data_IF_847051280977
#
_entry.id   IF_847051280977
#
_cell.length_a   1.000
_cell.length_b   1.000
_cell.length_c   1.000
_cell.angle_alpha   90.00
_cell.angle_beta   90.00
_cell.angle_gamma   90.00
#
_symmetry.space_group_name_H-M   'P 1'
#
loop_
_entity.id
_entity.type
_entity.pdbx_description
1 polymer ?
#
# COMPACT_ATOMS: atom_id res chain seq x y z
N UNK A 1 -29.77 3.17 -3.39
CA UNK A 1 -29.50 1.50 -2.25
C UNK A 1 -29.06 0.47 -3.63
N UNK A 2 -28.00 0.46 -4.34
CA UNK A 2 -28.05 -0.41 -5.74
C UNK A 2 -26.83 -1.61 -4.94
N UNK A 3 -27.62 -2.71 -5.09
CA UNK A 3 -26.94 -4.09 -5.04
C UNK A 3 -25.95 -4.00 -6.30
N UNK A 4 -24.45 -4.46 -5.63
CA UNK A 4 -23.90 -5.17 -6.67
C UNK A 4 -24.36 -6.63 -6.69
N UNK A 5 -24.71 -6.37 -8.49
CA UNK A 5 -26.00 -8.21 -8.29
C UNK A 5 -24.96 -8.94 -8.74
N UNK A 6 -25.57 -10.23 -7.39
CA UNK A 6 -25.92 -11.86 -7.62
C UNK A 6 -26.74 -12.02 -8.69
N UNK A 7 -26.45 -12.69 -9.88
CA UNK A 7 -27.55 -13.26 -10.80
C UNK A 7 -27.38 -14.80 -10.64
N UNK A 8 -28.56 -14.98 -10.29
CA UNK A 8 -28.88 -16.45 -10.11
C UNK A 8 -30.41 -16.89 -9.95
N UNK A 9 -30.94 -17.75 -10.51
CA UNK A 9 -32.35 -17.63 -10.63
C UNK A 9 -33.29 -18.57 -9.45
N UNK A 10 -34.98 -17.59 -9.89
CA UNK A 10 -35.80 -17.82 -8.47
C UNK A 10 -36.26 -19.25 -8.55
N UNK A 11 -35.94 -19.96 -7.89
CA UNK A 11 -37.69 -20.44 -6.38
C UNK A 11 -38.20 -20.17 -5.49
N UNK A 12 -39.28 -20.13 -5.30
CA UNK A 12 -40.17 -19.40 -4.08
C UNK A 12 -40.14 -20.55 -2.83
N UNK A 13 -39.59 -19.94 -1.80
CA UNK A 13 -40.46 -20.22 -0.15
C UNK A 13 -40.42 -18.65 0.54
N UNK A 14 -41.12 -18.38 0.57
CA UNK A 14 -41.24 -16.89 1.35
C UNK A 14 -40.81 -17.36 3.40
N UNK A 15 -39.94 -17.17 3.83
CA UNK A 15 -39.56 -16.64 5.27
C UNK A 15 -39.39 -15.15 5.56
N UNK A 16 -39.85 -14.65 5.73
CA UNK A 16 -40.12 -13.39 6.02
C UNK A 16 -39.01 -13.29 7.64
N UNK A 17 -37.68 -13.72 7.53
CA UNK A 17 -36.78 -13.17 8.57
C UNK A 17 -36.23 -11.85 8.63
N UNK A 18 -36.48 -10.86 8.79
CA UNK A 18 -36.34 -9.80 9.30
C UNK A 18 -34.90 -9.87 9.92
N UNK A 19 -33.82 -10.10 8.92
CA UNK A 19 -32.61 -9.99 9.70
C UNK A 19 -32.21 -8.42 9.20
N UNK A 20 -32.37 -7.61 10.42
CA UNK A 20 -31.37 -6.35 10.24
C UNK A 20 -29.77 -6.53 10.60
N UNK A 21 -29.55 -7.12 8.65
CA UNK A 21 -28.31 -6.95 8.82
C UNK A 21 -28.05 -5.64 8.60
N UNK A 22 -27.32 -5.04 9.54
CA UNK A 22 -26.43 -3.97 9.24
C UNK A 22 -25.33 -3.79 8.46
N UNK A 23 -26.09 -2.80 7.32
CA UNK A 23 -25.33 -2.71 5.86
C UNK A 23 -24.06 -2.18 5.92
N UNK A 24 -23.37 -2.38 6.20
CA UNK A 24 -22.02 -1.80 6.52
C UNK A 24 -21.40 -1.87 4.75
N UNK A 25 -21.70 -0.46 4.87
CA UNK A 25 -21.22 -0.38 3.09
C UNK A 25 -19.80 -0.60 2.61
N UNK A 26 -19.58 -1.93 2.22
CA UNK A 26 -18.44 -2.38 1.51
C UNK A 26 -17.90 -1.74 0.69
N UNK A 27 -16.95 -1.71 0.64
CA UNK A 27 -16.01 -0.81 -1.07
C UNK A 27 -16.77 -1.47 -2.06
N UNK A 28 -16.97 -0.47 -3.03
CA UNK A 28 -17.71 -0.92 -4.57
C UNK A 28 -17.29 -0.53 -5.38
N UNK A 29 -16.29 -0.79 -6.30
CA UNK A 29 -15.64 0.24 -7.19
C UNK A 29 -16.26 0.91 -7.92
N UNK A 30 -17.58 0.71 -8.70
CA UNK A 30 -18.08 1.40 -9.35
C UNK A 30 -18.81 2.20 -8.38
N UNK A 31 -19.18 1.87 -6.80
CA UNK A 31 -19.79 3.27 -6.55
C UNK A 31 -18.54 5.08 -6.36
N UNK A 32 -19.50 5.71 -6.73
CA UNK A 32 -19.24 7.41 -6.62
C UNK A 32 -19.38 8.14 -5.73
N UNK A 33 -19.24 6.72 -3.92
CA UNK A 33 -19.15 8.06 -2.53
C UNK A 33 -18.83 6.92 -2.06
N UNK A 34 -17.76 6.73 -2.51
CA UNK A 34 -16.31 5.85 -1.41
C UNK A 34 -15.84 6.92 -1.28
N UNK A 35 -15.17 7.22 0.38
CA UNK A 35 -14.28 8.01 0.18
C UNK A 35 -12.92 7.44 0.63
N UNK A 36 -11.96 7.91 0.06
CA UNK A 36 -10.54 7.96 0.10
C UNK A 36 -9.93 8.53 1.20
N UNK A 37 -8.84 8.42 1.63
CA UNK A 37 -8.03 9.42 2.81
C UNK A 37 -6.41 8.56 2.80
N UNK A 38 -5.79 9.80 2.35
CA UNK A 38 -4.00 9.48 2.54
C UNK A 38 -3.92 9.46 4.04
N UNK A 39 -2.69 8.49 4.18
CA UNK A 39 -2.38 8.20 6.00
C UNK A 39 -0.82 7.74 5.80
N UNK A 40 0.23 8.45 6.47
CA UNK A 40 1.13 8.22 6.50
C UNK A 40 2.05 9.56 6.51
N UNK A 41 1.95 10.72 6.52
CA UNK A 41 2.50 11.92 6.68
C UNK A 41 1.89 13.07 7.17
N UNK A 42 0.95 12.49 8.13
CA UNK A 42 0.26 13.67 9.43
C UNK A 42 0.86 13.79 10.65
N UNK A 43 1.40 14.77 11.12
CA UNK A 43 1.81 14.91 12.54
C UNK A 43 1.19 14.71 13.28
N UNK A 44 1.97 13.86 14.71
CA UNK A 44 1.44 12.86 15.49
C UNK A 44 0.10 12.23 14.82
N UNK A 45 0.32 11.84 13.56
CA UNK A 45 -0.87 10.69 13.16
C UNK A 45 -0.76 9.68 14.29
N UNK A 46 -2.34 9.49 14.65
CA UNK A 46 -2.70 7.93 15.02
C UNK A 46 -2.09 6.90 13.75
N UNK A 47 -2.00 5.70 14.52
CA UNK A 47 -1.95 4.67 14.32
C UNK A 47 -3.50 3.97 13.20
N UNK A 48 -3.20 3.41 12.07
CA UNK A 48 -3.42 3.31 10.85
C UNK A 48 -5.14 2.35 11.24
N UNK A 49 -4.83 1.35 12.30
CA UNK A 49 -6.04 0.67 12.86
C UNK A 49 -7.41 2.08 13.00
N UNK A 50 -6.91 3.21 13.57
CA UNK A 50 -7.59 4.15 14.01
C UNK A 50 -8.51 4.43 12.93
N UNK A 51 -7.85 4.69 11.88
CA UNK A 51 -8.47 4.82 10.73
C UNK A 51 -9.27 3.63 9.57
N UNK A 52 -9.08 2.96 9.96
CA UNK A 52 -9.61 1.17 9.60
C UNK A 52 -11.04 1.22 10.76
N UNK A 53 -11.29 1.26 11.57
CA UNK A 53 -12.35 1.65 12.30
C UNK A 53 -13.59 2.66 12.00
N UNK A 54 -13.14 3.65 11.00
CA UNK A 54 -14.24 4.56 10.69
C UNK A 54 -14.88 4.42 9.70
N UNK A 55 -16.10 4.39 9.46
CA UNK A 55 -17.09 3.49 9.02
C UNK A 55 -17.62 3.98 7.41
N UNK A 56 -17.00 5.79 7.38
CA UNK A 56 -16.99 6.22 6.84
C UNK A 56 -16.17 6.57 5.53
N UNK A 57 -14.66 5.40 5.96
CA UNK A 57 -13.39 5.40 4.72
C UNK A 57 -13.82 4.16 4.22
N UNK A 58 -13.34 4.00 2.87
CA UNK A 58 -13.61 2.69 1.97
C UNK A 58 -11.86 2.26 1.46
N UNK A 59 -11.18 3.38 1.54
CA UNK A 59 -10.35 3.58 1.36
C UNK A 59 -8.80 4.16 1.26
N UNK A 60 -7.84 3.09 1.86
CA UNK A 60 -6.61 4.31 3.12
C UNK A 60 -5.35 4.11 2.04
N UNK A 61 -5.44 5.42 1.47
CA UNK A 61 -3.60 5.37 0.56
C UNK A 61 -2.74 5.76 1.58
N UNK A 62 -1.67 4.86 1.45
CA UNK A 62 -0.17 4.46 2.60
C UNK A 62 0.60 5.76 1.49
N UNK A 63 0.61 6.52 2.39
CA UNK A 63 2.11 7.35 2.07
C UNK A 63 3.45 7.42 2.50
N UNK A 64 4.45 7.38 1.67
CA UNK A 64 4.63 7.17 0.43
C UNK A 64 5.85 6.14 0.52
N UNK A 65 5.77 5.75 -1.38
CA UNK A 65 7.29 5.60 -1.68
C UNK A 65 7.60 6.99 -1.92
N UNK A 66 8.72 7.20 -1.09
CA UNK A 66 9.13 8.67 -1.54
C UNK A 66 10.81 8.58 -2.23
N UNK A 67 11.20 7.73 -2.19
CA UNK A 67 12.57 8.18 -3.28
C UNK A 67 12.08 6.66 -3.93
N UNK A 68 13.24 6.49 -5.50
CA UNK A 68 13.02 5.76 -6.33
C UNK A 68 14.33 4.48 -6.50
N UNK A 69 14.50 3.91 -7.02
CA UNK A 69 15.65 2.82 -7.27
C UNK A 69 17.06 3.56 -7.46
N UNK A 70 16.62 4.55 -8.29
CA UNK A 70 18.02 5.54 -8.90
C UNK A 70 18.36 6.88 -7.68
N UNK A 71 17.85 7.04 -6.76
CA UNK A 71 17.57 8.23 -5.73
C UNK A 71 18.05 7.48 -4.18
N UNK A 72 17.63 6.16 -4.14
CA UNK A 72 18.40 5.61 -3.13
C UNK A 72 19.09 4.35 -3.65
N UNK A 73 19.57 3.44 -2.96
CA UNK A 73 20.71 2.82 -3.09
C UNK A 73 20.13 1.21 -3.92
N UNK A 74 19.11 1.60 -5.06
CA UNK A 74 18.94 0.03 -5.50
C UNK A 74 17.90 -0.36 -5.46
N UNK A 75 17.43 -0.20 -4.11
CA UNK A 75 16.12 0.02 -4.09
C UNK A 75 15.09 1.47 -3.06
N UNK A 76 13.96 1.28 -3.59
CA UNK A 76 12.80 1.97 -3.25
C UNK A 76 12.92 2.27 -2.12
N UNK A 77 12.40 3.76 -1.69
CA UNK A 77 12.40 3.97 -0.31
C UNK A 77 10.80 4.67 0.51
N UNK A 78 10.98 3.95 1.61
CA UNK A 78 9.04 3.74 1.83
C UNK A 78 8.99 5.18 3.34
N UNK A 79 8.67 5.62 3.15
CA UNK A 79 8.36 6.70 4.30
C UNK A 79 6.96 6.91 4.85
N UNK A 80 6.44 6.70 6.22
CA UNK A 80 5.10 6.46 6.70
C UNK A 80 4.86 7.58 8.15
N UNK A 81 6.20 8.24 8.05
CA UNK A 81 5.79 9.42 8.72
C UNK A 81 6.53 8.57 10.32
N UNK A 82 5.43 8.87 11.60
CA UNK A 82 6.04 8.22 12.57
C UNK A 82 5.62 6.94 13.15
N UNK A 83 5.58 6.07 12.14
CA UNK A 83 4.85 4.71 12.47
C UNK A 83 5.62 3.93 12.22
N UNK A 84 7.04 4.04 11.54
CA UNK A 84 8.39 3.26 11.29
C UNK A 84 9.53 3.46 12.39
N UNK A 85 10.26 2.35 12.51
CA UNK A 85 11.63 2.81 13.24
C UNK A 85 12.75 2.63 12.41
N UNK A 86 13.73 2.91 12.58
CA UNK A 86 14.81 3.13 11.63
C UNK A 86 16.08 2.51 10.65
N UNK A 87 15.27 0.97 11.34
CA UNK A 87 15.89 -0.25 10.39
C UNK A 87 15.71 -0.52 9.17
N UNK A 88 16.25 -0.55 7.93
CA UNK A 88 16.34 -0.27 6.10
C UNK A 88 16.85 -2.00 6.12
N UNK A 89 16.20 -2.20 4.92
CA UNK A 89 16.88 -3.78 4.05
C UNK A 89 17.78 -3.16 3.40
N UNK A 90 19.17 -3.48 3.29
CA UNK A 90 20.52 -2.93 2.14
C UNK A 90 19.98 -3.12 1.06
N UNK A 91 20.14 -2.34 0.67
CA UNK A 91 20.29 -1.72 -1.56
C UNK A 91 21.37 -2.48 -2.05
N UNK A 92 21.11 -3.32 -2.99
CA UNK A 92 22.03 -3.48 -4.02
C UNK A 92 22.50 -2.90 -4.90
N UNK A 93 22.65 -1.27 -4.30
CA UNK A 93 23.28 -0.54 -4.95
C UNK A 93 22.52 -0.33 -6.71
N UNK A 94 22.75 0.39 -7.34
CA UNK A 94 22.46 1.76 -8.56
C UNK A 94 23.38 1.75 -9.47
N UNK A 95 23.61 1.36 -10.32
CA UNK A 95 24.74 1.22 -11.46
C UNK A 95 25.92 1.01 -11.04
N UNK A 96 26.16 -0.01 -10.43
CA UNK A 96 27.44 -0.89 -9.92
C UNK A 96 27.87 0.67 -8.93
N UNK A 97 27.30 1.70 -8.40
CA UNK A 97 27.39 2.21 -7.29
C UNK A 97 26.64 1.96 -6.16
N UNK A 98 27.38 1.39 -4.98
CA UNK A 98 26.95 0.87 -3.81
C UNK A 98 27.04 2.09 -2.94
N UNK A 99 25.86 2.25 -1.91
CA UNK A 99 26.07 3.70 -1.02
C UNK A 99 24.85 3.63 0.15
N UNK A 100 25.29 2.72 0.72
CA UNK A 100 24.21 2.24 2.02
C UNK A 100 23.74 3.25 2.99
N UNK A 101 24.70 4.51 3.09
CA UNK A 101 23.64 5.60 3.68
C UNK A 101 22.59 6.35 2.45
N UNK A 102 22.06 6.02 1.13
CA UNK A 102 20.69 6.00 0.80
C UNK A 102 19.93 4.50 1.03
N UNK A 103 20.02 3.78 2.19
CA UNK A 103 18.69 2.46 2.22
C UNK A 103 18.09 3.55 2.91
N UNK A 104 16.81 3.40 1.54
CA UNK A 104 15.63 3.87 2.27
C UNK A 104 14.57 3.26 2.54
N UNK A 105 14.35 1.67 2.22
CA UNK A 105 13.35 0.53 2.12
C UNK A 105 13.16 -0.13 3.95
N UNK A 106 12.49 0.77 4.82
CA UNK A 106 12.19 0.46 6.08
C UNK A 106 11.92 -0.98 6.34
N UNK A 107 12.68 -1.38 7.25
CA UNK A 107 12.84 -2.84 7.80
C UNK A 107 11.98 -3.08 8.74
N UNK A 108 11.56 -1.94 10.01
CA UNK A 108 10.70 -2.32 10.58
C UNK A 108 9.14 -1.17 10.79
N UNK A 109 8.03 -1.60 10.68
CA UNK A 109 7.16 -0.56 10.90
C UNK A 109 6.14 -1.54 11.43
N UNK A 110 5.65 -1.88 12.70
CA UNK A 110 5.35 -2.99 13.52
C UNK A 110 3.82 -2.99 13.30
N UNK A 111 3.35 -1.68 13.98
CA UNK A 111 1.77 -1.42 13.80
C UNK A 111 1.27 -1.57 12.40
N UNK A 112 1.69 -0.82 11.25
CA UNK A 112 1.45 -0.92 9.69
C UNK A 112 1.58 -2.51 9.65
N UNK A 113 2.80 -2.79 9.70
CA UNK A 113 2.39 -4.55 9.45
C UNK A 113 1.70 -5.18 9.88
N UNK A 114 1.15 -5.43 11.01
CA UNK A 114 0.26 -5.75 11.75
C UNK A 114 -1.46 -5.52 11.34
N UNK A 115 -1.48 -3.95 11.04
CA UNK A 115 -2.84 -3.49 10.98
C UNK A 115 -3.66 -4.01 9.55
N UNK A 116 -2.61 -3.20 8.41
CA UNK A 116 -3.29 -3.68 7.15
C UNK A 116 -3.92 -4.79 7.07
N UNK A 117 -3.75 -6.11 7.54
CA UNK A 117 -4.49 -7.03 6.98
C UNK A 117 -5.85 -6.98 7.94
N UNK A 118 -5.72 -6.30 8.85
CA UNK A 118 -7.54 -6.27 9.91
C UNK A 118 -8.08 -5.19 8.96
N UNK A 119 -7.23 -3.73 8.61
CA UNK A 119 -8.00 -3.61 8.02
C UNK A 119 -8.93 -3.51 6.75
N UNK A 120 -8.07 -4.35 5.66
CA UNK A 120 -8.52 -5.50 5.13
C UNK A 120 -9.91 -6.76 5.56
N UNK A 121 -9.27 -7.01 6.12
CA UNK A 121 -9.81 -8.54 6.67
C UNK A 121 -11.13 -8.07 7.56
N UNK A 122 -11.01 -7.61 8.28
CA UNK A 122 -11.91 -6.92 9.23
C UNK A 122 -12.94 -5.70 8.91
N UNK A 123 -12.11 -4.75 9.16
CA UNK A 123 -13.06 -3.24 8.08
C UNK A 123 -13.38 -3.37 6.73
N UNK A 124 -12.94 -4.52 5.92
CA UNK A 124 -13.46 -4.57 4.65
C UNK A 124 -12.21 -3.56 3.75
N UNK A 125 -11.81 -2.75 3.90
CA UNK A 125 -11.06 -1.49 3.65
C UNK A 125 -10.20 -1.90 2.38
N UNK A 126 -9.97 -1.05 1.46
CA UNK A 126 -8.85 -1.01 0.43
C UNK A 126 -7.73 -0.29 1.07
N UNK A 127 -6.87 -0.80 0.72
CA UNK A 127 -5.09 -0.20 1.35
C UNK A 127 -4.37 -0.02 -0.06
N UNK A 128 -4.07 0.59 -0.53
CA UNK A 128 -3.72 1.47 -1.77
C UNK A 128 -1.92 1.88 -1.22
N UNK A 129 -1.30 1.76 -1.85
CA UNK A 129 0.42 2.11 -1.43
C UNK A 129 0.64 3.16 -2.73
N UNK A 130 0.70 4.73 -2.10
CA UNK A 130 1.16 5.70 -2.73
C UNK A 130 2.38 5.86 -3.28
N UNK A 131 2.27 6.63 -4.61
CA UNK A 131 3.85 6.18 -5.18
C UNK A 131 4.86 8.03 -5.29
N UNK A 132 5.53 8.31 -4.86
CA UNK A 132 5.28 10.07 -5.14
C UNK A 132 5.44 10.75 -4.18
N UNK A 133 4.47 11.57 -3.68
CA UNK A 133 4.00 12.93 -2.78
C UNK A 133 4.84 14.17 -2.84
N UNK A 134 4.75 15.19 -2.24
CA UNK A 134 5.28 16.33 -2.64
C UNK A 134 7.12 16.44 -2.37
N UNK A 135 7.65 15.26 -2.12
CA UNK A 135 9.48 15.52 -1.64
C UNK A 135 10.11 15.63 -3.50
N UNK A 136 10.74 16.99 -3.46
CA UNK A 136 11.53 16.78 -4.65
C UNK A 136 13.09 15.39 -4.85
N UNK A 137 12.51 14.85 -4.66
CA UNK A 137 13.72 13.46 -4.21
C UNK A 137 13.68 12.29 -4.97
N UNK A 138 12.66 12.13 -5.65
CA UNK A 138 11.83 11.27 -6.80
C UNK A 138 12.28 12.05 -8.24
N UNK A 139 12.89 10.56 -9.17
CA UNK A 139 12.82 10.80 -10.46
C UNK A 139 12.89 9.89 -11.90
N UNK A 140 12.15 9.41 -12.50
CA UNK A 140 12.52 8.94 -13.38
C UNK A 140 12.60 9.33 -14.95
N UNK A 141 14.26 8.50 -14.99
CA UNK A 141 15.16 9.41 -16.38
C UNK A 141 14.61 8.94 -17.36
N UNK A 142 14.43 7.52 -17.57
CA UNK A 142 13.99 6.75 -18.96
C UNK A 142 13.04 5.40 -18.26
N UNK A 143 12.70 4.57 -19.26
CA UNK A 143 11.69 3.22 -18.97
C UNK A 143 12.39 2.48 -18.19
N UNK A 144 13.80 1.87 -18.29
CA UNK A 144 14.45 0.99 -16.87
C UNK A 144 13.85 1.26 -15.58
N UNK A 145 14.74 2.65 -15.44
CA UNK A 145 14.26 2.85 -14.45
C UNK A 145 12.58 3.08 -13.95
N UNK A 146 11.87 2.85 -14.51
CA UNK A 146 10.09 3.19 -14.72
C UNK A 146 9.96 1.07 -14.29
N UNK A 147 10.59 0.55 -15.33
CA UNK A 147 10.47 -0.98 -15.29
C UNK A 147 10.88 -1.24 -14.04
N UNK A 148 11.95 -1.10 -13.26
CA UNK A 148 12.79 -1.70 -11.95
C UNK A 148 11.70 -1.39 -10.93
N UNK A 149 11.55 0.27 -11.10
CA UNK A 149 10.50 0.91 -10.05
C UNK A 149 9.10 -0.15 -9.86
N UNK A 150 8.72 -0.43 -11.00
CA UNK A 150 7.39 -1.16 -11.16
C UNK A 150 7.40 -2.27 -10.56
N UNK A 151 8.57 -3.40 -10.86
CA UNK A 151 8.80 -4.72 -10.46
C UNK A 151 9.05 -4.71 -9.23
N UNK A 152 10.08 -3.79 -8.15
CA UNK A 152 10.23 -3.13 -6.97
C UNK A 152 8.50 -3.45 -6.71
N UNK A 153 7.67 -2.35 -7.05
CA UNK A 153 6.39 -2.50 -6.31
C UNK A 153 5.82 -3.57 -6.21
N UNK A 154 5.79 -4.22 -7.33
CA UNK A 154 4.69 -5.66 -7.44
C UNK A 154 5.37 -7.10 -6.60
N UNK A 155 6.95 -7.06 -6.46
CA UNK A 155 7.40 -8.12 -5.99
C UNK A 155 7.83 -7.94 -4.23
N UNK A 156 7.64 -6.74 -3.58
CA UNK A 156 8.24 -5.96 -2.41
C UNK A 156 6.55 -5.92 -1.48
N UNK A 157 5.46 -5.78 -2.26
CA UNK A 157 3.97 -5.16 -2.00
C UNK A 157 3.09 -6.03 -2.22
N UNK A 158 3.28 -6.45 -3.32
CA UNK A 158 2.10 -7.44 -4.42
C UNK A 158 2.15 -8.87 -3.62
N UNK A 159 1.61 -10.05 -4.40
CA UNK A 159 1.28 -11.27 -4.12
C UNK A 159 3.05 -11.79 -3.50
N UNK A 160 2.80 -12.43 -2.61
CA UNK A 160 4.23 -12.88 -1.94
C UNK A 160 4.87 -14.30 -2.72
N UNK A 161 6.02 -13.89 -3.25
CA UNK A 161 6.44 -15.05 -4.03
C UNK A 161 7.49 -15.77 -3.20
N UNK A 162 7.46 -17.25 -2.74
CA UNK A 162 8.05 -17.68 -1.84
C UNK A 162 9.74 -17.65 -2.25
N UNK A 163 9.95 -18.16 -3.74
CA UNK A 163 11.31 -17.93 -4.12
C UNK A 163 11.50 -16.75 -3.88
N UNK A 164 11.32 -15.61 -4.45
CA UNK A 164 11.88 -14.52 -4.06
C UNK A 164 12.02 -14.05 -2.89
N UNK A 165 11.58 -14.33 -2.21
CA UNK A 165 11.81 -14.20 -0.65
C UNK A 165 12.94 -15.16 -0.11
N UNK A 166 12.94 -16.49 -0.86
CA UNK A 166 14.19 -17.34 -0.14
C UNK A 166 15.44 -16.68 -1.44
N UNK A 167 15.39 -15.98 -1.62
CA UNK A 167 16.40 -15.18 -2.74
C UNK A 167 16.69 -13.96 -2.34
N UNK A 168 15.79 -13.51 -1.04
CA UNK A 168 16.60 -12.31 -0.07
C UNK A 168 15.27 -11.01 -0.84
N UNK A 169 14.60 -11.12 -1.65
CA UNK A 169 14.00 -10.05 -1.95
C UNK A 169 12.93 -9.64 -0.62
N UNK A 170 13.07 -8.25 -0.30
CA UNK A 170 12.76 -7.75 0.97
C UNK A 170 10.96 -8.00 0.91
N UNK A 171 10.49 -8.26 2.10
CA UNK A 171 8.86 -7.86 2.09
C UNK A 171 9.03 -6.82 3.36
N UNK A 172 8.61 -5.96 3.19
CA UNK A 172 8.68 -4.72 4.00
C UNK A 172 7.48 -4.24 4.98
N UNK A 173 6.09 -4.93 4.65
CA UNK A 173 4.84 -4.88 5.23
C UNK A 173 4.73 -6.69 5.75
N UNK A 174 5.19 -7.24 5.10
CA UNK A 174 5.21 -8.66 6.32
C UNK A 174 5.48 -8.72 7.69
N UNK A 175 4.28 -9.36 8.25
CA UNK A 175 4.16 -9.15 9.61
C UNK A 175 4.49 -10.63 10.11
N UNK A 176 5.56 -11.45 10.98
CA UNK A 176 5.88 -12.45 11.41
C UNK A 176 5.70 -13.42 9.94
N UNK A 177 4.95 -14.58 10.26
CA UNK A 177 4.81 -15.18 9.29
C UNK A 177 3.34 -15.25 8.15
N UNK A 178 3.13 -13.87 8.39
CA UNK A 178 1.75 -13.52 8.11
C UNK A 178 2.47 -12.64 6.26
N UNK A 179 2.13 -13.25 5.52
CA UNK A 179 2.05 -12.36 3.94
C UNK A 179 1.26 -11.18 4.45
N UNK A 180 1.58 -9.56 3.82
CA UNK A 180 0.82 -8.47 3.87
C UNK A 180 1.16 -8.06 2.16
N UNK A 181 -0.02 -8.08 1.78
CA UNK A 181 0.37 -7.20 0.47
C UNK A 181 -1.01 -6.52 0.58
N UNK A 182 -0.57 -5.41 -0.84
CA UNK A 182 -1.64 -3.58 -1.09
C UNK A 182 -2.42 -4.45 -1.97
N UNK A 183 -3.84 -3.77 -1.85
CA UNK A 183 -4.63 -3.99 -2.81
C UNK A 183 -4.38 -3.17 -4.43
N UNK A 184 -3.11 -2.61 -4.54
CA UNK A 184 -2.93 -1.57 -5.94
C UNK A 184 -2.14 -0.22 -5.39
N UNK A 185 -1.72 0.33 -6.01
CA UNK A 185 -0.87 1.74 -6.31
C UNK A 185 -1.39 2.86 -6.53
N UNK A 186 -1.45 3.64 -5.80
CA UNK A 186 -1.91 5.27 -6.26
C UNK A 186 -0.43 5.53 -6.72
N UNK A 187 -0.56 6.96 -7.70
CA UNK A 187 0.29 7.87 -8.33
C UNK A 187 0.33 9.20 -8.19
N UNK A 188 1.01 9.51 -6.86
CA UNK A 188 0.82 10.84 -6.91
C UNK A 188 2.08 11.68 -7.02
N UNK A 189 2.17 11.97 -8.53
CA UNK A 189 3.35 12.43 -9.26
C UNK A 189 3.14 13.45 -9.29
N UNK A 190 3.91 14.88 -8.10
CA UNK A 190 3.85 16.53 -8.06
C UNK A 190 4.58 17.14 -8.61
N UNK A 191 5.76 16.48 -9.09
CA UNK A 191 6.71 17.52 -10.07
C UNK A 191 7.14 16.80 -11.40
N UNK A 192 7.10 17.81 -12.51
CA UNK A 192 7.76 17.46 -13.66
C UNK A 192 8.88 16.34 -13.90
N UNK A 193 8.82 15.89 -14.85
CA UNK A 193 10.38 15.02 -15.22
C UNK A 193 11.23 16.13 -15.41
N UNK A 194 12.14 16.21 -14.78
CA UNK A 194 13.28 16.94 -15.47
C UNK A 194 14.17 16.09 -16.83
N UNK A 195 13.70 16.75 -17.86
CA UNK A 195 13.92 16.36 -19.14
C UNK A 195 13.09 16.20 -20.57
N UNK A 196 12.05 17.13 -20.16
CA UNK A 196 11.28 16.83 -21.46
C UNK A 196 11.81 18.31 -22.79
#
# INVERSE_FOLDING_TARGET
MQLCSLVSTIQRVAIISLLLSGCLAKFCAESKNNVVLYWGQGPNQLDLIHYCQQSHVDVIILSFVHLFPAQANGFLGINFGNQCGRAVFPGPGFHGVNEPRRDALLANCPAINAQIPVCQQTYGKKIILSVGGGMLSYQLTGIQEADLLADQLWVMFGPRNETLVAQGVPRPLDFKDQAVEVDGFDMDIEHPSEGG
#
